data_IF_033151594069
#
_entry.id   IF_033151594069
#
_cell.length_a   1.000
_cell.length_b   1.000
_cell.length_c   1.000
_cell.angle_alpha   90.00
_cell.angle_beta   90.00
_cell.angle_gamma   90.00
#
_symmetry.space_group_name_H-M   'P 1'
#
loop_
_entity.id
_entity.type
_entity.pdbx_description
1 polymer ?
#
# COMPACT_ATOMS: atom_id res chain seq x y z
N UNK A 1 1.82 -30.53 -2.71
CA UNK A 1 2.15 -29.57 -1.56
C UNK A 1 3.34 -28.97 -2.66
N UNK A 2 4.61 -29.74 -3.05
CA UNK A 2 5.58 -29.58 -3.29
C UNK A 2 5.72 -28.18 -4.38
N UNK A 3 4.93 -28.56 -5.27
CA UNK A 3 4.35 -27.40 -6.24
C UNK A 3 4.31 -25.51 -5.77
N UNK A 4 3.33 -25.81 -5.07
CA UNK A 4 3.56 -24.73 -4.14
C UNK A 4 4.64 -23.92 -3.61
N UNK A 5 5.13 -24.65 -2.55
CA UNK A 5 6.25 -24.30 -2.38
C UNK A 5 7.41 -24.11 -2.99
N UNK A 6 8.10 -24.51 -4.16
CA UNK A 6 8.91 -23.93 -5.32
C UNK A 6 8.26 -22.88 -5.93
N UNK A 7 7.01 -22.33 -5.91
CA UNK A 7 6.34 -21.30 -6.56
C UNK A 7 6.60 -20.23 -5.71
N UNK A 8 6.53 -20.66 -4.19
CA UNK A 8 6.91 -19.28 -3.56
C UNK A 8 8.13 -18.89 -3.64
N UNK A 9 9.13 -20.42 -3.39
CA UNK A 9 10.76 -20.29 -3.58
C UNK A 9 11.13 -19.20 -4.64
N UNK A 10 11.09 -19.63 -5.57
CA UNK A 10 11.03 -18.95 -6.68
C UNK A 10 10.94 -17.12 -6.54
N UNK A 11 9.62 -16.97 -6.15
CA UNK A 11 9.04 -15.44 -6.15
C UNK A 11 9.95 -14.74 -4.59
N UNK A 12 10.63 -15.44 -3.79
CA UNK A 12 11.47 -14.97 -2.67
C UNK A 12 12.79 -14.65 -3.17
N UNK A 13 13.55 -14.93 -4.35
CA UNK A 13 14.68 -14.44 -4.91
C UNK A 13 14.63 -13.01 -5.50
N UNK A 14 13.21 -13.39 -6.03
CA UNK A 14 13.41 -11.86 -7.04
C UNK A 14 12.62 -10.57 -6.18
N UNK A 15 11.98 -11.25 -5.01
CA UNK A 15 11.01 -9.94 -4.56
C UNK A 15 11.77 -8.83 -3.27
N UNK A 16 11.35 -7.53 -3.37
CA UNK A 16 12.32 -6.70 -2.68
C UNK A 16 11.61 -6.69 -1.28
N UNK A 17 10.35 -7.57 -1.26
CA UNK A 17 9.79 -7.57 0.38
C UNK A 17 9.15 -8.67 0.12
N UNK A 18 9.58 -9.06 1.05
CA UNK A 18 8.94 -10.70 1.73
C UNK A 18 8.28 -11.00 2.97
N UNK A 19 7.63 -11.72 3.28
CA UNK A 19 6.90 -12.20 4.98
C UNK A 19 7.00 -13.53 4.73
N UNK A 20 6.96 -14.04 5.76
CA UNK A 20 6.95 -15.69 6.27
C UNK A 20 6.41 -15.95 7.45
N UNK A 21 5.72 -16.78 7.77
CA UNK A 21 4.40 -17.09 8.62
C UNK A 21 4.07 -15.70 9.55
N UNK A 22 4.30 -14.57 9.06
CA UNK A 22 3.15 -13.26 9.66
C UNK A 22 2.10 -13.26 10.17
N UNK A 23 2.24 -13.59 11.61
CA UNK A 23 1.08 -13.50 12.45
C UNK A 23 0.68 -12.12 13.20
N UNK A 24 -0.39 -11.30 13.84
CA UNK A 24 -0.64 -10.40 14.70
C UNK A 24 -1.64 -10.98 15.32
N UNK A 25 -1.68 -11.06 16.30
CA UNK A 25 -2.49 -11.35 18.03
C UNK A 25 -2.94 -10.14 18.54
N UNK A 26 -4.18 -9.89 18.92
CA UNK A 26 -4.32 -8.34 19.49
C UNK A 26 -5.74 -8.63 20.26
N UNK A 27 -5.62 -8.74 21.70
CA UNK A 27 -6.72 -8.63 22.81
C UNK A 27 -7.29 -10.35 22.20
N UNK A 28 -6.41 -11.00 22.06
CA UNK A 28 -6.96 -12.73 22.02
C UNK A 28 -7.06 -12.57 20.94
N UNK A 29 -7.27 -12.12 19.47
CA UNK A 29 -7.75 -12.12 18.26
C UNK A 29 -6.69 -12.54 17.59
N UNK A 30 -6.95 -13.66 16.91
CA UNK A 30 -5.75 -13.63 15.68
C UNK A 30 -5.78 -12.91 14.29
N UNK A 31 -5.79 -11.73 14.33
CA UNK A 31 -5.79 -10.65 12.94
C UNK A 31 -5.03 -11.04 11.86
N UNK A 32 -4.26 -11.30 11.57
CA UNK A 32 -3.16 -11.88 10.93
C UNK A 32 -3.01 -13.21 11.33
N UNK A 33 -3.04 -14.25 10.55
CA UNK A 33 -2.81 -15.74 10.60
C UNK A 33 -1.81 -16.52 9.81
N UNK A 34 -0.40 -16.41 9.96
CA UNK A 34 1.01 -17.28 9.09
C UNK A 34 0.63 -16.66 7.47
N UNK A 35 0.31 -15.15 7.41
CA UNK A 35 0.63 -15.10 5.98
C UNK A 35 1.62 -14.71 5.62
N UNK A 36 2.38 -16.13 4.33
CA UNK A 36 3.48 -16.12 3.78
C UNK A 36 2.91 -14.83 2.13
N UNK A 37 3.81 -14.13 2.06
CA UNK A 37 3.57 -13.43 0.72
C UNK A 37 5.01 -13.15 0.33
N UNK A 38 5.17 -12.91 -0.86
CA UNK A 38 6.60 -12.36 -1.81
C UNK A 38 5.66 -11.15 -2.65
N UNK A 39 6.40 -9.80 -1.87
CA UNK A 39 5.54 -8.67 -2.94
C UNK A 39 6.72 -8.63 -4.49
N UNK A 40 5.96 -8.58 -5.49
CA UNK A 40 6.88 -8.32 -6.99
C UNK A 40 7.66 -7.23 -6.58
N UNK A 41 8.86 -7.03 -7.57
CA UNK A 41 9.81 -5.95 -8.02
C UNK A 41 9.02 -5.06 -8.69
N UNK A 42 8.09 -5.08 -9.45
CA UNK A 42 7.46 -4.65 -10.34
C UNK A 42 6.09 -4.31 -10.38
N UNK A 43 5.52 -3.34 -10.92
CA UNK A 43 3.89 -3.10 -11.17
C UNK A 43 3.85 -2.90 -9.65
N UNK A 44 2.61 -2.14 -9.82
CA UNK A 44 1.32 -2.50 -8.39
C UNK A 44 1.03 -3.42 -7.93
N UNK A 45 1.17 -3.98 -6.34
CA UNK A 45 0.30 -4.65 -5.94
C UNK A 45 -0.53 -4.51 -5.29
N UNK A 46 -1.64 -4.89 -5.38
CA UNK A 46 -2.83 -4.40 -4.79
C UNK A 46 -3.33 -5.30 -4.12
N UNK A 47 -3.70 -5.24 -2.99
CA UNK A 47 -4.34 -5.54 -1.38
C UNK A 47 -5.79 -5.61 -1.35
N UNK A 48 -6.73 -6.42 -1.65
CA UNK A 48 -8.04 -6.75 -1.82
C UNK A 48 -8.40 -7.52 -0.45
N UNK A 49 -9.69 -7.35 -0.42
CA UNK A 49 -10.44 -8.11 0.17
C UNK A 49 -11.73 -7.56 1.26
N UNK A 50 -12.41 -8.44 2.02
CA UNK A 50 -13.86 -7.58 2.73
C UNK A 50 -13.46 -6.30 4.21
N UNK A 51 -14.09 -5.60 4.48
CA UNK A 51 -13.99 -5.11 5.48
C UNK A 51 -13.69 -5.86 6.92
N UNK A 52 -12.97 -5.46 7.46
CA UNK A 52 -12.27 -6.44 8.56
C UNK A 52 -11.55 -7.58 8.21
N UNK A 53 -11.02 -8.00 7.15
CA UNK A 53 -9.65 -8.77 6.45
C UNK A 53 -8.55 -9.01 6.88
N UNK A 54 -8.13 -7.44 7.83
CA UNK A 54 -7.03 -7.42 7.77
C UNK A 54 -6.03 -6.85 6.93
N UNK A 55 -6.53 -6.02 5.77
CA UNK A 55 -5.53 -5.66 4.81
C UNK A 55 -5.04 -4.06 5.15
N UNK A 56 -5.57 -2.89 5.68
CA UNK A 56 -4.02 -2.10 6.29
C UNK A 56 -3.48 -2.40 7.43
N UNK A 57 -3.67 -3.59 8.46
CA UNK A 57 -2.95 -4.52 9.62
C UNK A 57 -2.40 -4.88 8.41
N UNK A 58 -1.98 -5.77 7.72
CA UNK A 58 -1.04 -6.15 6.86
C UNK A 58 0.11 -5.30 6.44
N UNK A 59 -0.61 -4.06 5.42
CA UNK A 59 0.18 -2.64 5.04
C UNK A 59 1.05 -2.80 6.34
N UNK A 60 0.78 -2.34 7.18
CA UNK A 60 1.44 -1.63 8.50
C UNK A 60 2.46 -2.60 9.12
N UNK A 61 2.45 -3.73 9.26
CA UNK A 61 3.39 -5.23 9.16
C UNK A 61 3.85 -5.23 8.46
N UNK A 62 3.85 -5.13 6.97
CA UNK A 62 5.36 -4.71 6.11
C UNK A 62 6.04 -3.93 6.07
N UNK A 63 5.32 -2.96 6.27
CA UNK A 63 5.84 -1.28 6.52
C UNK A 63 7.06 -1.39 7.56
N UNK A 64 6.47 -2.57 8.71
CA UNK A 64 7.12 -1.98 10.34
C UNK A 64 7.05 -0.94 10.86
N UNK A 65 5.73 -0.43 10.88
CA UNK A 65 4.98 0.14 11.91
C UNK A 65 3.96 -0.35 13.12
N UNK A 66 4.08 -1.37 12.63
CA UNK A 66 3.60 -3.06 13.61
C UNK A 66 4.75 -3.87 14.37
N UNK A 67 4.75 -3.95 14.86
CA UNK A 67 5.93 -5.41 14.92
C UNK A 67 4.86 -6.46 15.09
N UNK A 68 4.94 -7.84 14.55
CA UNK A 68 4.27 -9.20 14.68
C UNK A 68 4.33 -9.66 15.55
N UNK A 69 3.40 -10.46 16.21
CA UNK A 69 3.76 -11.65 17.28
C UNK A 69 4.20 -12.66 17.04
N UNK A 70 4.28 -13.16 15.34
CA UNK A 70 5.23 -14.40 15.02
C UNK A 70 5.38 -14.09 13.56
N UNK A 71 6.30 -14.53 13.23
CA UNK A 71 6.66 -14.97 11.59
C UNK A 71 7.63 -13.33 11.42
N UNK A 72 8.24 -13.41 10.39
CA UNK A 72 9.38 -11.85 9.95
C UNK A 72 9.00 -11.58 8.75
N UNK A 73 9.63 -9.99 8.78
CA UNK A 73 9.35 -9.22 7.44
C UNK A 73 10.80 -9.28 6.40
N UNK A 74 11.53 -9.64 5.38
CA UNK A 74 12.33 -9.30 4.91
C UNK A 74 12.43 -8.93 4.01
N UNK A 75 13.50 -8.04 3.77
CA UNK A 75 13.99 -6.86 2.75
C UNK A 75 14.88 -7.96 2.06
N UNK A 76 15.01 -8.21 0.70
CA UNK A 76 15.76 -8.75 -0.13
C UNK A 76 16.63 -10.00 0.04
N UNK A 77 15.83 -10.74 1.18
CA UNK A 77 15.99 -11.71 1.82
C UNK A 77 16.35 -12.20 3.26
N UNK A 78 16.76 -10.81 3.88
CA UNK A 78 17.10 -10.18 4.63
C UNK A 78 16.21 -9.87 5.90
N UNK A 79 16.44 -9.81 7.17
CA UNK A 79 15.35 -8.84 7.96
C UNK A 79 15.49 -7.45 8.10
N UNK A 80 14.28 -6.46 7.95
CA UNK A 80 14.04 -5.51 7.84
C UNK A 80 14.91 -4.61 8.94
N UNK A 81 15.86 -3.96 8.31
CA UNK A 81 16.62 -2.89 9.18
C UNK A 81 15.93 -1.22 9.24
N UNK A 82 16.37 -0.15 10.08
CA UNK A 82 15.95 0.69 10.36
C UNK A 82 16.25 1.41 9.15
N UNK A 83 17.44 1.43 8.53
CA UNK A 83 17.45 2.27 7.06
C UNK A 83 16.64 2.00 5.79
N UNK A 84 16.49 0.41 6.03
CA UNK A 84 15.22 -0.25 4.97
C UNK A 84 14.21 0.50 5.11
N UNK A 85 13.79 0.79 6.50
CA UNK A 85 12.03 1.72 6.66
C UNK A 85 12.63 2.94 6.53
N UNK A 86 13.67 3.33 6.49
CA UNK A 86 13.90 4.77 5.20
C UNK A 86 13.52 4.73 4.01
N UNK A 87 13.66 3.45 3.64
CA UNK A 87 13.35 3.59 2.09
C UNK A 87 12.15 3.29 1.69
N UNK A 88 11.05 3.26 2.89
CA UNK A 88 9.96 3.27 2.45
C UNK A 88 8.95 4.06 3.05
N UNK A 89 8.09 4.21 2.44
CA UNK A 89 7.26 5.51 2.66
C UNK A 89 5.21 5.05 2.40
N UNK A 90 4.70 5.18 3.88
CA UNK A 90 3.24 5.38 3.79
C UNK A 90 2.25 6.52 3.82
N UNK A 91 1.53 6.07 2.95
CA UNK A 91 0.05 7.36 2.80
C UNK A 91 -1.17 6.79 3.34
N UNK A 92 -1.78 6.96 4.33
CA UNK A 92 -2.87 6.65 4.86
C UNK A 92 -4.57 7.33 4.31
N UNK A 93 -5.28 6.45 4.35
CA UNK A 93 -6.69 6.92 4.06
C UNK A 93 -7.07 8.34 5.00
N UNK A 94 -6.50 8.59 5.55
CA UNK A 94 -6.38 10.34 6.06
C UNK A 94 -4.82 10.48 6.53
N UNK A 95 -4.97 11.38 5.88
CA UNK A 95 -3.51 12.30 5.63
C UNK A 95 -2.71 12.82 6.97
N UNK A 96 -2.09 12.45 7.33
CA UNK A 96 -1.23 13.00 8.33
C UNK A 96 -0.29 14.40 7.91
N UNK A 97 -1.34 15.81 8.30
CA UNK A 97 -0.65 16.75 7.77
C UNK A 97 -0.19 17.89 8.70
N UNK A 98 0.95 18.27 8.91
CA UNK A 98 1.50 19.31 9.95
C UNK A 98 0.31 20.39 9.78
N UNK A 99 0.36 21.37 10.96
CA UNK A 99 -0.15 22.57 11.06
C UNK A 99 0.23 23.40 10.24
N UNK A 100 0.45 23.19 9.20
CA UNK A 100 1.65 24.44 8.44
C UNK A 100 0.91 24.68 7.01
N UNK A 101 1.93 25.43 5.76
CA UNK A 101 1.21 25.46 4.70
C UNK A 101 1.78 24.26 3.72
N UNK A 102 1.48 24.14 2.68
CA UNK A 102 1.44 22.67 1.66
C UNK A 102 3.08 22.95 1.35
N UNK A 103 3.40 24.15 1.20
CA UNK A 103 5.32 24.31 1.11
C UNK A 103 6.27 23.40 2.14
N UNK A 104 5.06 24.43 3.39
CA UNK A 104 6.44 23.68 4.91
C UNK A 104 5.72 22.51 4.95
N UNK A 105 4.87 22.01 4.67
CA UNK A 105 4.60 20.28 4.82
C UNK A 105 6.01 19.28 3.97
N UNK A 106 5.89 19.31 2.81
CA UNK A 106 7.13 19.38 2.01
C UNK A 106 8.50 19.43 2.33
N UNK A 107 8.87 20.99 2.83
CA UNK A 107 9.77 21.51 3.29
C UNK A 107 10.52 20.32 4.44
N UNK A 108 9.52 20.44 5.59
CA UNK A 108 9.26 19.68 6.44
C UNK A 108 9.86 18.20 6.69
N UNK A 109 9.21 17.69 5.38
CA UNK A 109 9.96 15.97 5.27
C UNK A 109 11.42 16.38 4.67
N UNK A 110 11.93 17.19 3.43
CA UNK A 110 12.99 16.78 2.73
C UNK A 110 14.01 17.53 3.84
N UNK A 111 13.39 18.40 5.32
CA UNK A 111 14.53 18.53 6.09
C UNK A 111 15.06 16.93 6.83
N UNK A 112 13.66 16.76 7.59
CA UNK A 112 14.32 14.97 8.07
C UNK A 112 15.04 14.35 7.19
N UNK A 113 15.18 14.71 6.10
CA UNK A 113 15.76 13.76 5.24
C UNK A 113 17.15 13.95 4.95
N UNK A 114 17.95 15.38 5.58
CA UNK A 114 18.87 16.12 5.25
C UNK A 114 19.28 16.82 3.97
N UNK A 115 17.82 16.97 3.14
CA UNK A 115 17.91 17.87 2.09
C UNK A 115 17.62 19.09 2.32
N UNK A 116 18.31 19.94 2.31
CA UNK A 116 18.06 21.61 2.31
C UNK A 116 18.09 22.11 1.19
N UNK A 117 16.99 21.66 -0.02
CA UNK A 117 16.68 22.17 -1.59
C UNK A 117 15.37 22.90 -1.25
N UNK A 118 15.31 24.47 -1.32
CA UNK A 118 13.94 25.35 -1.30
C UNK A 118 13.72 24.68 -2.44
N UNK A 119 14.23 24.55 -3.66
CA UNK A 119 13.46 24.55 -5.08
C UNK A 119 13.05 23.64 -4.81
N UNK A 120 13.37 21.94 -4.76
CA UNK A 120 12.82 20.94 -4.65
C UNK A 120 10.90 20.82 -4.05
N UNK A 121 11.23 21.37 -3.14
CA UNK A 121 9.87 21.67 -2.37
C UNK A 121 8.65 21.85 -3.36
N UNK A 122 8.97 23.13 -4.23
CA UNK A 122 7.97 23.97 -5.17
C UNK A 122 8.09 23.03 -6.41
N UNK A 123 9.22 22.26 -6.78
CA UNK A 123 9.27 21.58 -7.85
C UNK A 123 8.10 20.44 -7.22
N UNK A 124 8.30 19.43 -6.26
CA UNK A 124 7.29 18.24 -5.64
C UNK A 124 5.77 19.18 -5.84
N UNK A 125 5.85 20.02 -4.88
CA UNK A 125 4.14 20.93 -5.49
C UNK A 125 3.55 20.91 -6.67
N UNK A 126 4.21 21.45 -7.50
CA UNK A 126 4.06 21.30 -9.09
C UNK A 126 3.62 20.13 -9.39
N UNK A 127 4.70 19.09 -9.45
CA UNK A 127 4.72 17.28 -9.65
C UNK A 127 3.19 17.05 -9.05
N UNK A 128 2.67 17.34 -8.03
CA UNK A 128 0.94 16.87 -7.78
C UNK A 128 0.00 17.86 -7.46
N UNK A 129 0.53 19.05 -8.47
CA UNK A 129 -0.47 19.88 -8.93
C UNK A 129 -1.27 21.17 -7.96
N UNK A 130 -0.22 21.83 -7.23
CA UNK A 130 -0.39 22.03 -5.87
C UNK A 130 0.30 23.43 -5.77
N UNK A 131 1.60 23.93 -6.75
CA UNK A 131 2.08 24.98 -6.71
C UNK A 131 0.79 26.90 -6.28
N UNK A 132 -0.17 26.28 -7.21
CA UNK A 132 -0.69 27.47 -7.11
C UNK A 132 -1.32 27.75 -5.57
N UNK A 133 -1.28 26.87 -4.58
CA UNK A 133 -1.36 26.81 -3.44
C UNK A 133 -0.84 26.97 -2.63
N UNK A 134 0.88 26.82 -2.59
CA UNK A 134 2.00 26.90 -2.21
C UNK A 134 1.58 27.15 -0.55
N UNK A 135 1.08 28.52 -0.73
CA UNK A 135 1.08 29.18 0.78
C UNK A 135 -0.44 28.89 1.76
N UNK A 136 -1.03 28.23 1.11
CA UNK A 136 -2.58 27.79 1.89
C UNK A 136 -2.05 27.07 3.01
N UNK A 137 -2.75 27.21 4.05
CA UNK A 137 -2.48 26.43 5.35
C UNK A 137 -3.49 25.06 4.68
N UNK A 138 -2.10 23.84 4.96
CA UNK A 138 -2.91 22.12 4.45
C UNK A 138 -4.09 21.88 5.06
N UNK A 139 -4.81 22.76 6.43
CA UNK A 139 -5.73 22.01 7.05
C UNK A 139 -6.84 23.12 6.00
N UNK A 140 -6.44 24.08 5.32
CA UNK A 140 -7.63 24.39 4.72
C UNK A 140 -8.04 23.83 3.08
N UNK A 141 -7.17 22.72 2.63
CA UNK A 141 -7.15 21.86 1.53
C UNK A 141 -8.21 21.17 1.44
N UNK A 142 -8.88 21.09 -0.11
CA UNK A 142 -10.34 19.94 0.01
C UNK A 142 -9.33 18.38 0.37
N UNK A 143 -10.31 17.42 0.43
CA UNK A 143 -9.55 16.01 1.12
C UNK A 143 -8.89 15.66 -0.35
N UNK A 144 -9.17 15.90 -1.56
CA UNK A 144 -8.28 15.50 -2.69
C UNK A 144 -7.11 16.07 -2.83
N UNK A 145 -6.68 17.35 -2.37
CA UNK A 145 -5.70 18.28 -2.28
C UNK A 145 -4.90 17.96 -0.93
N UNK A 146 -5.57 17.50 0.08
CA UNK A 146 -5.03 17.35 1.60
C UNK A 146 -4.01 15.59 0.87
N UNK A 147 -4.72 15.06 0.27
CA UNK A 147 -4.52 13.75 -0.28
C UNK A 147 -3.27 13.12 -1.51
N UNK A 148 -3.33 14.50 -2.08
CA UNK A 148 -2.03 14.75 -3.39
C UNK A 148 -0.85 15.74 -2.39
N UNK A 149 -1.13 16.41 -1.27
CA UNK A 149 0.04 16.60 -0.77
C UNK A 149 0.35 15.88 0.52
N UNK A 150 0.07 14.62 0.92
CA UNK A 150 0.40 13.60 2.08
C UNK A 150 1.31 12.73 0.40
N UNK A 151 0.92 12.55 -0.60
CA UNK A 151 1.64 11.42 -1.90
C UNK A 151 2.71 12.39 -1.90
N UNK A 152 3.08 13.32 -2.44
CA UNK A 152 4.47 14.20 -2.83
C UNK A 152 5.12 14.47 -1.26
N UNK A 153 4.34 14.61 0.12
CA UNK A 153 5.40 14.28 0.99
C UNK A 153 6.03 13.34 1.15
N UNK A 154 5.01 11.82 0.80
CA UNK A 154 5.85 10.62 1.03
C UNK A 154 6.95 10.09 -0.35
N UNK A 155 6.28 10.97 -1.63
CA UNK A 155 7.57 10.85 -2.73
C UNK A 155 8.89 11.46 -2.67
N UNK A 156 8.45 12.79 -1.98
CA UNK A 156 10.16 13.47 -1.77
C UNK A 156 11.21 12.97 -1.31
N UNK A 157 10.80 11.93 -0.17
CA UNK A 157 12.03 10.69 0.10
C UNK A 157 12.65 9.97 -0.58
N UNK A 158 12.17 10.03 -2.22
CA UNK A 158 12.37 8.92 -2.96
C UNK A 158 12.18 7.23 -2.54
N UNK A 159 10.80 6.85 -2.03
CA UNK A 159 10.50 5.89 -1.73
C UNK A 159 11.34 4.43 -2.60
N UNK A 160 11.46 3.65 -2.13
CA UNK A 160 11.77 2.17 -2.97
C UNK A 160 10.35 1.98 -2.85
N UNK A 161 9.88 1.55 -1.61
CA UNK A 161 8.48 1.46 -1.80
C UNK A 161 7.81 2.48 -0.81
N UNK A 162 6.43 2.29 -1.68
CA UNK A 162 5.31 3.72 -1.34
C UNK A 162 3.99 2.60 -1.11
N UNK A 163 3.38 2.27 0.19
CA UNK A 163 2.26 1.90 0.87
C UNK A 163 1.44 3.22 0.87
N UNK A 164 -0.25 2.66 -0.11
CA UNK A 164 -1.32 3.13 0.21
C UNK A 164 -1.91 2.62 0.59
N UNK A 165 -2.62 2.76 1.79
CA UNK A 165 -3.91 2.74 2.82
C UNK A 165 -5.01 3.29 2.43
N UNK A 166 -5.89 2.68 1.17
CA UNK A 166 -6.91 3.37 0.87
C UNK A 166 -7.18 5.05 0.61
N UNK A 167 -6.07 5.16 -0.72
CA UNK A 167 -5.57 7.19 0.13
C UNK A 167 -6.33 7.50 -1.36
N UNK A 168 -7.60 6.67 -1.33
CA UNK A 168 -8.43 7.58 -2.81
C UNK A 168 -9.82 7.42 -2.28
N UNK A 169 -10.15 7.07 -0.82
CA UNK A 169 -10.97 6.34 -0.54
C UNK A 169 -12.37 7.63 -0.12
N UNK A 170 -13.09 7.91 -0.43
CA UNK A 170 -14.21 9.27 -0.63
C UNK A 170 -13.93 10.51 -0.93
N UNK A 171 -13.04 10.25 -1.95
CA UNK A 171 -12.82 11.18 -2.57
C UNK A 171 -13.59 11.35 -4.20
N UNK A 172 -13.84 12.61 -4.76
CA UNK A 172 -14.16 12.73 -6.00
C UNK A 172 -13.51 12.14 -7.11
N UNK A 173 -13.83 11.75 -8.04
CA UNK A 173 -13.27 11.08 -9.43
C UNK A 173 -12.48 11.73 -10.25
N UNK A 174 -12.30 13.00 -9.73
CA UNK A 174 -10.85 14.00 -10.70
C UNK A 174 -10.06 13.61 -9.70
N UNK A 175 -10.14 13.70 -8.31
CA UNK A 175 -9.04 13.88 -7.52
C UNK A 175 -8.81 12.39 -7.46
N UNK A 176 -9.42 11.17 -7.40
CA UNK A 176 -9.23 9.73 -7.66
C UNK A 176 -8.00 9.75 -9.16
N UNK A 177 -8.42 10.25 -10.10
CA UNK A 177 -7.42 10.21 -11.61
C UNK A 177 -6.49 11.13 -11.40
N UNK A 178 -6.31 12.19 -10.29
CA UNK A 178 -4.52 13.38 -10.47
C UNK A 178 -3.97 11.99 -9.10
N UNK A 179 -4.72 11.23 -8.03
CA UNK A 179 -3.92 10.55 -7.44
C UNK A 179 -3.09 9.28 -8.43
N UNK A 180 -3.95 8.53 -8.69
CA UNK A 180 -3.25 7.38 -9.96
C UNK A 180 -2.43 7.93 -11.39
N UNK A 181 -2.65 9.30 -11.68
CA UNK A 181 -1.18 9.62 -12.52
C UNK A 181 -0.20 9.84 -11.53
N UNK A 182 -0.43 10.43 -10.05
CA UNK A 182 1.02 10.65 -9.62
C UNK A 182 1.79 9.51 -9.23
N UNK A 183 0.86 8.31 -8.78
CA UNK A 183 1.09 6.75 -8.65
C UNK A 183 1.41 6.09 -9.72
N UNK A 184 1.10 6.30 -10.68
CA UNK A 184 1.97 6.23 -12.00
C UNK A 184 2.90 6.55 -12.45
N UNK A 185 3.13 7.65 -12.50
CA UNK A 185 4.48 8.70 -12.80
C UNK A 185 6.09 8.22 -11.48
N UNK A 186 5.03 7.43 -10.44
CA UNK A 186 5.79 7.55 -9.48
C UNK A 186 6.58 5.83 -9.80
N UNK A 187 5.54 4.84 -10.21
CA UNK A 187 6.15 3.55 -10.55
C UNK A 187 6.51 3.58 -11.85
N UNK A 188 6.49 4.15 -12.93
CA UNK A 188 7.58 4.66 -13.99
C UNK A 188 8.98 5.10 -13.61
N UNK A 189 8.74 6.07 -12.12
CA UNK A 189 10.43 6.23 -11.90
C UNK A 189 11.08 5.11 -11.11
N UNK A 190 9.86 3.98 -10.65
CA UNK A 190 11.21 3.08 -10.11
C UNK A 190 10.45 2.54 -8.72
N UNK A 191 9.34 3.71 -8.01
CA UNK A 191 9.02 3.24 -6.47
C UNK A 191 8.28 2.04 -7.01
N UNK A 192 8.47 0.67 -6.37
CA UNK A 192 6.89 0.29 -6.23
C UNK A 192 5.78 0.22 -5.40
N UNK A 193 4.51 0.22 -5.63
CA UNK A 193 3.57 0.30 -5.38
C UNK A 193 3.03 -0.92 -4.48
N UNK A 194 2.48 -0.40 -3.17
CA UNK A 194 2.03 -1.69 -2.51
C UNK A 194 0.48 -0.63 -2.11
N UNK A 195 -0.48 -1.21 -2.35
CA UNK A 195 -1.94 -0.42 -2.18
C UNK A 195 -3.16 -1.15 -1.43
N UNK A 196 -3.87 -0.50 -0.56
CA UNK A 196 -5.09 -1.44 -0.25
C UNK A 196 -6.24 -0.56 -0.95
N UNK A 197 -7.02 -0.91 -1.87
CA UNK A 197 -7.89 -0.42 -2.24
C UNK A 197 -9.33 -1.77 -1.83
N UNK A 198 -10.58 -0.65 -2.21
CA UNK A 198 -12.39 -1.72 -2.53
C UNK A 198 -12.92 -1.03 -3.76
N UNK A 199 -11.94 -0.07 -4.09
CA UNK A 199 -12.67 -0.17 -5.91
C UNK A 199 -11.87 -1.24 -6.90
N UNK A 200 -12.83 -1.75 -7.15
CA UNK A 200 -12.68 -2.79 -8.36
C UNK A 200 -12.17 -2.37 -9.33
N UNK A 201 -12.76 -1.10 -9.71
CA UNK A 201 -12.61 -0.48 -11.02
C UNK A 201 -10.56 -0.16 -11.13
N UNK A 202 -10.89 0.60 -10.11
CA UNK A 202 -9.38 1.12 -9.16
C UNK A 202 -8.09 -0.20 -9.44
N UNK A 203 -8.93 -0.90 -8.58
CA UNK A 203 -7.84 -2.35 -8.75
C UNK A 203 -7.30 -2.83 -10.16
N UNK A 204 -8.53 -2.57 -11.31
CA UNK A 204 -8.36 -3.13 -12.50
C UNK A 204 -7.41 -2.49 -13.50
N UNK A 205 -7.20 -0.99 -12.92
CA UNK A 205 -6.78 -0.15 -13.89
C UNK A 205 -4.89 -0.01 -13.24
N UNK A 206 -4.44 -0.31 -12.26
CA UNK A 206 -3.46 -0.23 -11.45
C UNK A 206 -2.38 -1.00 -11.26
N UNK A 207 -3.32 -2.49 -10.82
CA UNK A 207 -2.43 -3.56 -10.54
C UNK A 207 -1.95 -4.40 -11.26
N UNK A 208 -1.03 -4.51 -11.28
CA UNK A 208 -0.18 -5.93 -12.12
C UNK A 208 -0.47 -7.02 -10.98
N UNK A 209 -0.48 -7.28 -9.93
CA UNK A 209 -0.74 -8.00 -9.04
C UNK A 209 -1.92 -8.03 -8.14
N UNK A 210 -2.23 -9.07 -7.50
CA UNK A 210 -3.89 -8.91 -6.54
C UNK A 210 -3.15 -9.90 -5.37
N UNK A 211 -3.03 -9.17 -4.41
CA UNK A 211 -3.36 -10.16 -2.58
C UNK A 211 -4.32 -10.19 -2.97
N UNK A 212 -5.27 -11.26 -2.29
CA UNK A 212 -6.99 -11.30 -1.79
C UNK A 212 -6.47 -11.77 -0.04
N UNK A 213 -6.92 -11.23 0.40
CA UNK A 213 -7.22 -11.18 2.20
C UNK A 213 -8.34 -12.06 2.78
N UNK A 214 -8.55 -12.65 2.90
CA UNK A 214 -10.01 -13.02 3.77
C UNK A 214 -9.58 -13.73 5.34
N UNK A 215 -10.11 -12.90 6.20
CA UNK A 215 -10.25 -13.16 7.33
C UNK A 215 -8.69 -13.55 8.32
N UNK A 216 -7.79 -12.32 8.18
CA UNK A 216 -6.25 -12.11 8.69
C UNK A 216 -5.41 -13.66 7.14
N UNK A 217 -5.89 -14.38 6.36
CA UNK A 217 -5.23 -15.03 5.92
C UNK A 217 -5.02 -14.97 4.12
N UNK A 218 -3.73 -14.78 3.15
CA UNK A 218 -4.03 -14.53 1.99
C UNK A 218 -4.70 -15.77 1.25
N UNK A 219 -6.45 -15.85 0.38
CA UNK A 219 -7.22 -16.50 0.18
C UNK A 219 -6.09 -16.76 -1.14
N UNK A 220 -5.69 -15.84 -2.32
CA UNK A 220 -5.62 -15.49 -3.33
C UNK A 220 -3.87 -14.89 -3.55
N UNK A 221 -3.55 -15.10 -4.32
CA UNK A 221 -2.29 -14.55 -4.68
C UNK A 221 -1.87 -15.11 -6.27
N UNK A 222 -2.39 -13.73 -7.49
CA UNK A 222 -2.45 -13.74 -8.51
C UNK A 222 -2.13 -12.30 -9.45
N UNK A 223 -1.69 -12.90 -10.82
CA UNK A 223 -1.32 -11.58 -11.54
C UNK A 223 -2.36 -10.90 -11.93
N UNK A 224 -2.88 -9.97 -12.09
CA UNK A 224 -4.32 -8.77 -11.90
C UNK A 224 -5.48 -9.49 -13.17
N UNK A 225 -4.62 -9.59 -14.43
CA UNK A 225 -5.35 -10.09 -15.30
C UNK A 225 -6.24 -11.55 -15.16
N UNK A 226 -5.26 -12.77 -14.73
CA UNK A 226 -6.14 -13.55 -14.07
C UNK A 226 -7.25 -13.69 -13.01
N UNK A 227 -6.65 -12.82 -12.18
CA UNK A 227 -7.39 -12.39 -10.40
C UNK A 227 -9.21 -11.73 -10.99
N UNK A 228 -8.85 -11.00 -12.12
CA UNK A 228 -10.49 -10.37 -12.25
C UNK A 228 -10.94 -11.37 -13.14
N UNK A 229 -10.32 -12.38 -14.17
CA UNK A 229 -11.40 -12.80 -15.18
C UNK A 229 -11.69 -14.53 -14.89
N UNK A 230 -10.88 -15.30 -13.50
CA UNK A 230 -10.94 -16.17 -13.64
C UNK A 230 -10.33 -16.56 -12.06
N UNK A 231 -10.84 -15.78 -10.86
CA UNK A 231 -10.30 -16.06 -9.57
C UNK A 231 -10.50 -17.99 -8.71
N UNK A 232 -9.21 -17.95 -8.08
CA UNK A 232 -9.49 -19.33 -7.77
C UNK A 232 -10.12 -19.65 -6.49
N UNK A 233 -9.90 -18.98 -5.44
CA UNK A 233 -10.79 -18.44 -4.34
C UNK A 233 -12.08 -18.58 -4.57
N UNK A 234 -13.09 -18.88 -3.57
CA UNK A 234 -14.36 -19.00 -3.86
C UNK A 234 -14.32 -17.32 -2.96
N UNK A 235 -14.15 -17.32 -2.05
CA UNK A 235 -13.93 -15.95 -1.17
C UNK A 235 -13.43 -14.62 -2.51
N UNK A 236 -12.72 -15.03 -3.12
CA UNK A 236 -12.50 -13.65 -4.30
C UNK A 236 -13.61 -13.70 -5.09
N UNK A 237 -14.15 -14.49 -5.55
CA UNK A 237 -15.14 -14.82 -6.80
C UNK A 237 -16.78 -14.00 -6.14
N UNK A 238 -17.01 -14.32 -4.93
CA UNK A 238 -18.14 -13.85 -4.50
C UNK A 238 -17.41 -12.39 -3.83
N UNK A 239 -16.50 -11.83 -3.86
CA UNK A 239 -15.92 -10.61 -3.58
C UNK A 239 -16.16 -9.70 -4.58
N UNK A 240 -15.97 -10.07 -6.15
CA UNK A 240 -15.85 -10.16 -7.36
C UNK A 240 -17.36 -9.52 -7.66
N UNK A 241 -18.58 -10.84 -7.29
CA UNK A 241 -19.53 -10.75 -7.70
C UNK A 241 -20.35 -9.72 -6.78
N UNK A 242 -19.71 -8.60 -5.81
CA UNK A 242 -20.70 -8.32 -4.86
C UNK A 242 -21.44 -9.00 -4.25
N UNK A 243 -20.88 -10.42 -3.46
CA UNK A 243 -21.96 -11.00 -2.51
C UNK A 243 -21.05 -10.79 -0.67
N UNK A 244 -22.01 -11.39 0.02
CA UNK A 244 -21.59 -11.12 0.97
C UNK A 244 -20.28 -12.08 1.06
N UNK A 245 -19.47 -12.43 2.07
CA UNK A 245 -18.21 -13.78 2.26
C UNK A 245 -19.32 -14.84 2.68
N UNK A 246 -18.71 -15.65 2.29
CA UNK A 246 -19.67 -17.57 2.50
C UNK A 246 -19.33 -17.32 4.45
N UNK A 247 -20.46 -17.88 5.12
CA UNK A 247 -20.37 -17.92 6.17
C UNK A 247 -19.15 -18.83 6.63
N UNK A 248 -18.98 -18.98 7.58
CA UNK A 248 -17.59 -19.91 8.09
C UNK A 248 -18.48 -21.63 8.12
N UNK A 249 -18.01 -22.49 7.55
CA UNK A 249 -18.47 -23.83 7.47
C UNK A 249 -17.99 -23.94 8.98
N UNK A 250 -19.36 -24.54 9.97
CA UNK A 250 -19.03 -24.77 11.45
C UNK A 250 -18.05 -25.77 10.73
N UNK A 251 -16.86 -26.50 11.13
CA UNK A 251 -16.04 -27.30 11.28
C UNK A 251 -16.77 -28.52 12.60
N UNK A 252 -17.85 -29.59 11.57
CA UNK A 252 -18.25 -30.24 12.38
C UNK A 252 -16.87 -31.57 12.62
#
# INVERSE_FOLDING_TARGET
MLERANVIAMRHETAPLTCRGLTFVAEDKTLIDRVDLAVRATGATVVMGYNGAGKSLLLRLLHGMLTPTGGEVLWNGRPVTTEDRKRQAMVFQKPALLRRTALDNVRFVLASRSISDRARASEILSEIGLDHIAGRAARRLSGGEQQRLALGMALATRPDILFLDEATASLDPSSVHAIEAIVGAAQEAGTKIVMVTHDIGQARRLAAEVVFIDRGRIAEQAPAAQFFTNPVSEAARFYLDGKLPPSPRSAQ
#
